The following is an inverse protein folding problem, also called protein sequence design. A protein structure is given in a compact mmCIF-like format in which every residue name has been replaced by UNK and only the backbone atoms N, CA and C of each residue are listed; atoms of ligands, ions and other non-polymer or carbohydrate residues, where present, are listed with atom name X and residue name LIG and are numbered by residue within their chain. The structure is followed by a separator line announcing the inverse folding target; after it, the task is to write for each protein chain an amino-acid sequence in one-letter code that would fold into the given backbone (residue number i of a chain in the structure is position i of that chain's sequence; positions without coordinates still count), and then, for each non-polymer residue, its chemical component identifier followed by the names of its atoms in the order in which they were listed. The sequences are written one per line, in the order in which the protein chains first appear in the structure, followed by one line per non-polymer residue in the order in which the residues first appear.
data_IF_552319236441
#
_entry.id   IF_552319236441
#
_cell.length_a   1.000
_cell.length_b   1.000
_cell.length_c   1.000
_cell.angle_alpha   90.00
_cell.angle_beta   90.00
_cell.angle_gamma   90.00
#
_symmetry.space_group_name_H-M   'P 1'
#
loop_
_entity.id
_entity.type
_entity.pdbx_description
1 polymer ?
#
# COMPACT_ATOMS: atom_id res chain seq x y z
N UNK A 1 10.91 -11.52 -47.64
CA UNK A 1 9.70 -12.52 -46.70
C UNK A 1 11.06 -13.17 -46.17
N UNK A 2 10.79 -12.28 -44.94
CA UNK A 2 11.98 -12.37 -43.47
C UNK A 2 10.80 -14.00 -42.96
N UNK A 3 10.94 -14.76 -42.98
CA UNK A 3 10.38 -16.32 -41.83
C UNK A 3 11.04 -15.51 -40.81
N UNK A 4 9.94 -15.18 -39.66
CA UNK A 4 9.96 -15.38 -38.32
C UNK A 4 10.18 -16.93 -37.73
N UNK A 5 11.47 -17.87 -37.72
CA UNK A 5 11.45 -19.26 -37.02
C UNK A 5 11.21 -19.03 -35.44
N UNK A 6 10.18 -19.35 -35.55
CA UNK A 6 10.10 -20.12 -34.30
C UNK A 6 10.92 -21.08 -33.43
N UNK A 7 11.76 -20.42 -32.72
CA UNK A 7 12.56 -21.47 -31.94
C UNK A 7 11.49 -22.01 -30.75
N UNK A 8 11.00 -23.58 -31.72
CA UNK A 8 10.80 -24.60 -30.53
C UNK A 8 11.51 -24.63 -28.95
N UNK A 9 11.58 -24.01 -28.59
CA UNK A 9 12.27 -24.38 -27.11
C UNK A 9 11.45 -24.95 -26.23
N UNK A 10 11.95 -26.17 -26.12
CA UNK A 10 11.24 -26.95 -25.41
C UNK A 10 11.52 -26.50 -23.64
N UNK A 11 9.86 -26.33 -23.20
CA UNK A 11 9.80 -25.20 -21.74
C UNK A 11 10.56 -26.76 -20.98
N UNK A 12 11.36 -26.93 -19.85
CA UNK A 12 11.71 -27.71 -19.44
C UNK A 12 9.94 -28.16 -18.40
N UNK A 13 10.18 -28.87 -18.37
CA UNK A 13 8.76 -29.71 -17.28
C UNK A 13 8.47 -28.83 -16.12
N UNK A 14 9.82 -28.81 -14.90
CA UNK A 14 10.40 -27.97 -14.08
C UNK A 14 9.69 -26.63 -14.43
N UNK A 15 9.97 -26.29 -15.21
CA UNK A 15 9.58 -24.45 -15.37
C UNK A 15 8.17 -24.26 -15.36
N UNK A 16 7.31 -25.49 -16.36
CA UNK A 16 5.97 -25.43 -16.03
C UNK A 16 5.29 -25.92 -14.30
N UNK A 17 6.15 -26.41 -13.87
CA UNK A 17 5.61 -26.84 -12.57
C UNK A 17 5.95 -25.91 -11.44
N UNK A 18 6.42 -25.26 -11.70
CA UNK A 18 7.01 -24.05 -10.43
C UNK A 18 6.03 -22.77 -11.19
N UNK A 19 5.59 -22.49 -12.03
CA UNK A 19 4.59 -21.96 -12.74
C UNK A 19 3.40 -22.16 -12.78
N UNK A 20 2.68 -23.56 -12.71
CA UNK A 20 1.64 -23.89 -11.99
C UNK A 20 1.75 -23.64 -10.59
N UNK A 21 2.72 -23.88 -9.90
CA UNK A 21 2.48 -24.38 -8.35
C UNK A 21 2.22 -22.94 -7.77
N UNK A 22 3.16 -21.69 -8.37
CA UNK A 22 2.95 -20.23 -7.86
C UNK A 22 1.56 -19.63 -8.71
N UNK A 23 0.98 -20.36 -9.44
CA UNK A 23 -0.34 -19.75 -9.84
C UNK A 23 -1.56 -20.32 -9.17
N UNK A 24 -0.70 -21.59 -8.78
CA UNK A 24 -2.02 -22.53 -7.65
C UNK A 24 -2.02 -22.13 -5.89
N UNK A 25 -0.52 -21.72 -5.47
CA UNK A 25 -0.77 -21.53 -4.15
C UNK A 25 -1.29 -19.97 -3.84
N UNK A 26 -1.46 -19.18 -4.99
CA UNK A 26 -1.95 -17.60 -4.77
C UNK A 26 -4.15 -17.91 -4.62
N UNK A 27 -3.86 -19.23 -5.37
CA UNK A 27 -5.55 -19.50 -4.95
C UNK A 27 -6.02 -19.97 -4.13
N UNK A 28 -5.22 -20.53 -3.20
CA UNK A 28 -5.49 -20.83 -1.68
C UNK A 28 -4.73 -20.22 -0.63
N UNK A 29 -5.18 -18.64 -0.36
CA UNK A 29 -4.84 -18.19 0.50
C UNK A 29 -6.12 -18.54 1.63
N UNK A 30 -6.04 -19.09 2.45
CA UNK A 30 -6.73 -18.97 3.43
C UNK A 30 -7.69 -17.02 3.43
N UNK A 31 -9.01 -16.99 3.38
CA UNK A 31 -9.35 -16.13 3.79
C UNK A 31 -8.99 -15.56 4.57
N UNK A 32 -8.05 -13.70 4.88
CA UNK A 32 -8.10 -13.64 6.27
C UNK A 32 -8.79 -13.92 6.92
N UNK A 33 -8.39 -14.47 7.88
CA UNK A 33 -9.78 -14.56 9.10
C UNK A 33 -10.00 -13.03 9.33
N UNK A 34 -11.30 -12.71 9.13
CA UNK A 34 -11.72 -11.43 9.35
C UNK A 34 -10.85 -10.64 10.20
N UNK A 35 -10.51 -9.73 9.88
CA UNK A 35 -9.06 -8.70 10.68
C UNK A 35 -9.78 -8.24 12.21
N UNK A 36 -10.49 -8.74 12.90
CA UNK A 36 -10.41 -7.77 14.36
C UNK A 36 -10.22 -6.45 13.75
N UNK A 37 -11.55 -5.52 13.60
CA UNK A 37 -10.89 -4.10 13.63
C UNK A 37 -10.07 -3.63 14.85
N UNK A 38 -8.84 -3.84 14.71
CA UNK A 38 -8.49 -3.21 16.06
C UNK A 38 -8.53 -1.81 15.99
N UNK A 39 -8.54 -1.12 17.26
CA UNK A 39 -8.79 0.05 17.68
C UNK A 39 -7.55 0.70 17.87
N UNK A 40 -6.74 1.92 18.10
CA UNK A 40 -5.82 2.17 19.16
C UNK A 40 -6.58 1.78 20.89
N UNK A 41 -7.68 2.60 20.79
CA UNK A 41 -8.00 2.42 22.21
C UNK A 41 -8.04 1.24 22.72
N UNK A 42 -8.42 0.17 22.06
CA UNK A 42 -8.28 -1.56 22.62
C UNK A 42 -6.73 -1.77 22.49
N UNK A 43 -6.07 -1.59 21.98
CA UNK A 43 -4.60 -2.31 21.49
C UNK A 43 -4.23 -2.06 22.72
N UNK A 44 -4.18 -0.66 23.12
CA UNK A 44 -3.09 0.19 24.79
C UNK A 44 -3.75 -0.82 25.75
N UNK A 45 -4.70 -1.72 25.94
CA UNK A 45 -4.94 -2.15 26.95
C UNK A 45 -4.78 -3.50 26.93
N UNK A 46 -3.54 -4.25 25.53
CA UNK A 46 -3.10 -5.35 25.91
C UNK A 46 -1.56 -5.33 26.71
N UNK A 47 -0.96 -6.09 27.03
CA UNK A 47 0.06 -6.14 27.24
C UNK A 47 1.49 -5.92 25.88
N UNK A 48 0.58 -6.17 24.68
CA UNK A 48 1.51 -6.26 23.51
C UNK A 48 1.84 -4.93 22.79
N UNK A 49 0.70 -3.65 23.92
CA UNK A 49 0.82 -2.51 23.38
C UNK A 49 1.77 -1.67 22.49
N UNK A 50 3.29 -2.09 23.82
CA UNK A 50 4.26 -1.11 22.82
C UNK A 50 4.65 -1.55 21.60
N UNK A 51 4.50 -3.19 21.22
CA UNK A 51 5.07 -3.46 19.49
C UNK A 51 4.28 -2.90 18.25
N UNK A 52 2.95 -2.17 19.10
CA UNK A 52 2.02 -1.28 18.12
C UNK A 52 2.26 0.15 17.81
N UNK A 53 2.87 0.53 19.07
CA UNK A 53 3.12 1.95 19.30
C UNK A 53 4.60 1.95 18.68
N UNK A 54 5.75 0.81 19.11
CA UNK A 54 6.73 1.33 18.03
C UNK A 54 6.39 0.99 16.14
N UNK A 55 5.42 0.47 16.17
CA UNK A 55 5.09 0.58 14.34
C UNK A 55 4.46 2.24 14.24
N UNK A 56 3.60 2.33 15.38
CA UNK A 56 3.26 3.92 14.98
C UNK A 56 4.59 5.04 14.86
N UNK A 57 5.09 5.07 16.04
CA UNK A 57 6.51 5.60 16.07
C UNK A 57 7.34 5.59 14.55
N UNK A 58 7.83 4.04 13.81
CA UNK A 58 7.90 3.78 12.91
C UNK A 58 7.75 4.31 11.51
N UNK A 59 5.92 4.47 11.35
CA UNK A 59 5.38 4.93 10.19
C UNK A 59 5.63 6.80 10.32
N UNK A 60 5.78 7.23 11.73
CA UNK A 60 5.93 8.58 11.84
C UNK A 60 7.17 8.92 11.74
N UNK A 61 7.89 8.37 11.80
CA UNK A 61 9.18 8.70 11.74
C UNK A 61 9.88 8.80 9.88
N UNK A 62 9.40 7.37 9.06
CA UNK A 62 9.16 7.41 7.82
C UNK A 62 8.82 9.02 7.31
N UNK A 63 7.56 9.32 7.60
CA UNK A 63 7.05 10.20 6.93
C UNK A 63 7.46 11.54 7.44
N UNK A 64 8.24 11.22 8.46
CA UNK A 64 9.21 13.08 8.84
C UNK A 64 10.13 12.77 7.68
N UNK A 65 11.55 11.44 8.09
CA UNK A 65 12.39 11.60 7.04
C UNK A 65 11.77 11.86 5.67
N UNK A 66 11.04 11.68 5.04
CA UNK A 66 10.72 11.81 3.94
C UNK A 66 9.96 13.39 3.32
N UNK A 67 9.93 13.88 4.58
CA UNK A 67 9.02 15.58 4.71
C UNK A 67 7.92 15.51 4.46
N UNK A 68 6.77 14.55 4.21
CA UNK A 68 5.67 14.68 3.91
C UNK A 68 4.82 15.05 4.31
N UNK A 69 4.97 15.79 5.70
CA UNK A 69 4.37 16.67 6.59
C UNK A 69 4.99 17.73 6.85
N UNK A 70 4.46 18.84 6.74
CA UNK A 70 4.63 20.48 6.70
C UNK A 70 4.71 20.62 8.13
N UNK A 71 5.24 22.34 8.38
CA UNK A 71 5.14 22.02 9.95
C UNK A 71 3.62 22.76 10.44
N UNK A 72 3.05 22.07 11.46
CA UNK A 72 1.84 22.36 12.38
C UNK A 72 1.50 23.69 11.86
N UNK A 73 0.02 23.56 11.42
CA UNK A 73 -0.96 25.16 11.64
C UNK A 73 -1.72 24.89 12.46
N UNK A 74 -2.25 26.01 13.30
CA UNK A 74 -3.04 26.20 13.86
C UNK A 74 -4.65 26.57 13.26
N UNK A 75 -5.63 25.27 13.43
CA UNK A 75 -6.99 25.25 12.39
C UNK A 75 -7.71 26.62 12.35
N UNK A 76 -7.19 27.79 13.17
CA UNK A 76 -8.08 29.21 12.89
C UNK A 76 -7.73 29.85 11.87
N UNK A 77 -6.32 29.95 11.61
CA UNK A 77 -5.28 30.67 10.78
C UNK A 77 -6.07 29.80 8.96
N UNK A 78 -6.61 28.46 9.17
CA UNK A 78 -6.96 27.98 7.72
C UNK A 78 -8.00 28.76 7.65
N UNK A 79 -8.49 28.67 5.66
CA UNK A 79 -9.55 29.37 5.31
C UNK A 79 -10.65 28.63 6.02
N UNK A 80 -12.29 29.51 5.86
CA UNK A 80 -13.16 28.45 6.84
C UNK A 80 -13.61 27.57 5.62
N UNK A 81 -13.36 27.53 4.44
CA UNK A 81 -14.00 26.12 3.65
C UNK A 81 -12.95 24.95 3.53
N UNK A 82 -11.61 25.26 4.23
CA UNK A 82 -10.69 23.95 3.81
C UNK A 82 -10.71 22.94 4.86
N UNK A 83 -11.00 21.87 3.51
CA UNK A 83 -10.73 20.33 4.14
C UNK A 83 -9.77 19.54 5.33
N UNK A 84 -9.70 19.43 6.01
CA UNK A 84 -9.17 18.61 7.39
C UNK A 84 -9.77 17.21 7.22
N UNK A 85 -8.87 16.56 6.30
CA UNK A 85 -8.92 15.03 6.70
C UNK A 85 -8.50 14.70 8.15
N UNK A 86 -8.90 13.49 8.36
CA UNK A 86 -8.71 12.59 9.96
C UNK A 86 -8.06 11.37 9.43
N UNK A 87 -7.49 11.40 9.97
CA UNK A 87 -5.88 10.13 10.47
C UNK A 87 -7.04 9.10 11.10
N UNK A 88 -6.73 7.67 10.43
CA UNK A 88 -6.74 6.73 10.89
C UNK A 88 -5.96 5.95 10.94
N UNK A 89 -5.35 5.27 12.62
CA UNK A 89 -4.91 3.98 12.20
C UNK A 89 -5.18 2.82 11.63
N UNK A 90 -4.11 2.04 10.97
CA UNK A 90 -4.85 0.24 10.15
C UNK A 90 -3.60 -0.61 11.30
N UNK A 91 -4.09 -1.65 11.65
CA UNK A 91 -3.30 -2.16 12.64
C UNK A 91 -3.39 -4.18 12.17
N UNK A 92 -2.18 -4.25 11.75
CA UNK A 92 -2.62 -5.70 11.15
C UNK A 92 -1.36 -6.44 11.60
N UNK A 93 -1.25 -7.53 12.00
CA UNK A 93 -0.34 -8.55 11.89
C UNK A 93 -0.10 -9.61 11.04
N UNK A 94 1.36 -9.38 10.51
CA UNK A 94 1.89 -9.86 8.94
C UNK A 94 1.94 -11.51 9.53
N UNK A 95 1.65 -12.38 8.37
CA UNK A 95 2.44 -13.87 8.79
C UNK A 95 3.29 -13.91 9.41
N UNK A 96 4.39 -13.49 9.35
CA UNK A 96 5.66 -13.48 10.40
C UNK A 96 5.02 -13.29 11.66
N UNK A 97 4.10 -12.92 12.03
CA UNK A 97 3.70 -12.71 13.45
C UNK A 97 4.10 -11.41 13.74
N UNK A 98 4.63 -9.97 13.12
CA UNK A 98 5.38 -8.87 13.02
C UNK A 98 3.74 -8.00 13.31
N UNK A 99 3.54 -7.26 14.20
CA UNK A 99 2.67 -6.00 14.14
C UNK A 99 3.12 -4.80 13.54
N UNK A 100 2.11 -4.57 12.73
CA UNK A 100 2.04 -3.63 11.70
C UNK A 100 1.20 -2.15 11.84
N UNK A 101 1.40 -1.32 11.72
CA UNK A 101 0.69 -0.19 12.35
C UNK A 101 1.12 0.68 11.07
N UNK A 102 0.01 1.40 10.06
CA UNK A 102 -0.20 2.13 9.15
C UNK A 102 -1.46 3.75 9.18
N UNK A 103 -0.65 4.51 9.48
CA UNK A 103 -0.76 5.70 9.34
C UNK A 103 -2.30 5.81 7.41
N UNK A 104 -3.43 5.90 8.13
CA UNK A 104 -4.29 6.17 7.08
C UNK A 104 -5.21 7.61 6.90
N UNK A 105 -4.80 7.95 5.91
CA UNK A 105 -6.38 9.46 5.44
C UNK A 105 -7.35 9.13 5.22
N UNK A 106 -8.37 9.18 5.62
CA UNK A 106 -9.39 9.30 5.20
C UNK A 106 -10.15 10.43 4.11
N UNK A 107 -9.80 9.74 2.84
CA UNK A 107 -9.98 10.68 1.69
C UNK A 107 -11.52 9.70 0.82
N UNK A 108 -12.33 9.07 1.77
CA UNK A 108 -13.28 8.95 1.04
C UNK A 108 -14.43 10.23 0.28
N UNK A 109 -15.30 9.50 -0.54
CA UNK A 109 -16.23 10.68 -1.34
C UNK A 109 -17.01 11.52 -0.10
N UNK A 110 -17.25 10.85 0.95
CA UNK A 110 -18.43 11.05 2.30
C UNK A 110 -17.49 12.24 3.13
N UNK A 111 -15.85 12.31 3.15
CA UNK A 111 -15.23 12.95 4.21
C UNK A 111 -14.77 14.02 3.39
N UNK A 112 -14.43 13.92 2.34
CA UNK A 112 -13.56 14.88 1.45
C UNK A 112 -14.58 14.78 0.08
N UNK A 113 -15.78 15.35 -0.06
CA UNK A 113 -16.50 15.59 -1.44
C UNK A 113 -15.17 16.59 -2.22
N UNK A 114 -14.93 17.71 -1.97
CA UNK A 114 -14.17 18.63 -2.61
C UNK A 114 -12.92 17.56 -3.46
N UNK A 115 -11.96 17.05 -3.19
CA UNK A 115 -11.24 16.38 -3.50
C UNK A 115 -11.59 15.31 -4.33
N UNK A 116 -12.67 14.53 -4.55
CA UNK A 116 -13.16 14.00 -5.53
C UNK A 116 -13.75 14.66 -6.79
N UNK A 117 -14.41 15.89 -6.68
CA UNK A 117 -14.44 16.58 -7.15
C UNK A 117 -13.09 17.29 -8.60
N UNK A 118 -12.20 17.19 -7.98
CA UNK A 118 -11.10 17.93 -8.74
C UNK A 118 -9.90 16.79 -9.42
N UNK A 119 -9.95 15.59 -8.47
CA UNK A 119 -9.05 14.80 -9.07
C UNK A 119 -9.63 13.19 -9.03
N UNK A 120 -9.26 12.95 -10.60
CA UNK A 120 -9.47 11.24 -10.53
C UNK A 120 -8.55 10.44 -9.49
N UNK A 121 -9.53 9.82 -8.84
CA UNK A 121 -8.99 8.62 -8.16
C UNK A 121 -8.27 7.61 -8.46
N UNK A 122 -9.18 7.54 -9.86
CA UNK A 122 -8.61 5.62 -10.93
C UNK A 122 -6.93 5.85 -11.09
N UNK A 123 -6.92 4.52 -10.72
CA UNK A 123 -5.45 4.52 -11.33
C UNK A 123 -5.26 3.15 -11.91
N UNK A 124 -4.98 3.01 -13.07
CA UNK A 124 -4.82 1.71 -13.62
C UNK A 124 -3.84 0.61 -12.79
N UNK A 125 -4.40 -0.91 -12.85
CA UNK A 125 -3.44 -1.63 -12.89
C UNK A 125 -3.16 -2.47 -13.61
N UNK A 126 -1.91 -3.34 -13.78
CA UNK A 126 -2.22 -5.10 -15.04
C UNK A 126 -3.15 -5.09 -14.70
N UNK A 127 -4.15 -6.02 -15.78
CA UNK A 127 -5.24 -6.84 -15.52
C UNK A 127 -4.68 -8.23 -15.70
N UNK A 128 -4.63 -9.28 -14.89
CA UNK A 128 -4.49 -10.52 -14.61
C UNK A 128 -3.92 -11.25 -16.00
N UNK A 129 -5.10 -11.27 -17.16
CA UNK A 129 -4.73 -11.46 -18.06
C UNK A 129 -3.44 -11.42 -18.91
N UNK A 130 -3.05 -9.77 -18.54
CA UNK A 130 -2.15 -9.36 -19.18
C UNK A 130 -0.46 -9.49 -18.26
N UNK A 131 -0.73 -9.61 -17.02
CA UNK A 131 0.33 -10.49 -16.28
C UNK A 131 0.34 -11.93 -16.42
N UNK A 132 -0.30 -12.62 -17.14
CA UNK A 132 0.07 -14.13 -17.25
C UNK A 132 0.63 -14.00 -18.60
N UNK A 133 0.23 -13.16 -19.92
CA UNK A 133 0.99 -12.44 -20.67
C UNK A 133 2.11 -13.32 -20.85
N UNK A 134 2.66 -11.50 -20.32
CA UNK A 134 3.81 -11.22 -19.94
C UNK A 134 4.54 -12.50 -19.30
N UNK A 135 4.32 -12.96 -18.17
CA UNK A 135 4.79 -14.34 -17.22
C UNK A 135 5.14 -15.45 -18.91
N UNK A 136 4.37 -15.49 -19.41
CA UNK A 136 4.33 -16.82 -20.68
C UNK A 136 5.37 -16.47 -21.84
N UNK A 137 5.45 -14.90 -22.01
CA UNK A 137 6.02 -14.47 -23.20
C UNK A 137 7.62 -14.75 -22.70
N UNK A 138 8.28 -14.25 -21.30
CA UNK A 138 8.95 -14.28 -20.57
C UNK A 138 9.61 -15.59 -20.51
N UNK A 139 9.12 -16.58 -20.30
CA UNK A 139 9.31 -18.15 -20.27
C UNK A 139 9.67 -18.54 -21.47
N UNK A 140 8.50 -18.45 -22.82
CA UNK A 140 8.85 -18.68 -23.89
C UNK A 140 10.36 -18.01 -24.63
N UNK A 141 10.54 -16.74 -24.01
CA UNK A 141 11.99 -16.93 -24.63
C UNK A 141 13.30 -16.67 -23.54
N UNK A 142 12.86 -17.49 -22.30
CA UNK A 142 14.45 -18.09 -21.78
C UNK A 142 14.07 -16.33 -20.82
N UNK A 143 13.35 -15.52 -20.59
CA UNK A 143 13.66 -14.43 -20.20
C UNK A 143 13.96 -14.52 -18.68
N UNK A 144 14.59 -13.81 -17.46
CA UNK A 144 14.82 -13.87 -16.11
C UNK A 144 13.56 -12.33 -16.03
N UNK A 145 12.90 -13.13 -15.19
CA UNK A 145 12.42 -11.93 -14.37
C UNK A 145 12.43 -11.77 -13.29
N UNK A 146 12.86 -10.20 -12.94
CA UNK A 146 13.04 -9.59 -11.93
C UNK A 146 11.60 -8.77 -11.09
N UNK A 147 11.63 -8.71 -9.74
CA UNK A 147 10.23 -7.95 -8.78
C UNK A 147 10.97 -6.88 -8.49
N UNK A 148 10.34 -5.60 -7.97
CA UNK A 148 11.03 -5.23 -6.80
C UNK A 148 9.63 -4.60 -6.38
N UNK A 149 9.54 -4.40 -4.99
CA UNK A 149 8.93 -3.70 -4.41
C UNK A 149 9.42 -2.05 -3.88
N UNK A 150 8.45 -0.98 -3.77
CA UNK A 150 8.87 0.00 -3.78
C UNK A 150 8.48 0.66 -2.52
N UNK A 151 9.68 0.72 -0.91
CA UNK A 151 8.76 0.93 0.15
C UNK A 151 8.21 2.40 0.45
N UNK A 152 7.04 2.53 0.96
CA UNK A 152 6.41 4.05 0.78
C UNK A 152 6.45 4.88 -0.28
N UNK A 153 5.91 3.81 -1.54
CA UNK A 153 6.12 4.48 -2.92
C UNK A 153 4.85 5.60 -3.07
N UNK A 154 3.77 6.27 -2.32
CA UNK A 154 3.26 6.89 -2.19
C UNK A 154 4.59 8.75 -1.49
N UNK A 155 5.15 8.47 -0.96
CA UNK A 155 6.32 9.42 0.00
C UNK A 155 7.20 10.22 -1.11
N UNK A 156 7.58 8.57 -2.62
CA UNK A 156 8.29 9.29 -3.11
C UNK A 156 7.51 10.03 -4.63
N UNK A 157 5.79 9.95 -4.65
CA UNK A 157 5.21 10.42 -5.84
C UNK A 157 5.42 12.63 -5.47
N UNK A 158 5.10 13.00 -6.38
CA UNK A 158 5.24 14.49 -6.92
C UNK A 158 4.04 15.22 -5.43
N UNK A 159 4.29 16.06 -4.84
CA UNK A 159 3.64 16.52 -3.93
C UNK A 159 2.23 17.02 -4.35
N UNK A 160 1.12 16.94 -3.94
CA UNK A 160 -0.34 16.97 -3.98
C UNK A 160 -0.41 18.35 -4.55
N UNK A 161 -0.90 19.06 -6.31
CA UNK A 161 -1.43 20.32 -6.98
C UNK A 161 -2.18 20.81 -5.46
N UNK A 162 -3.25 20.24 -4.87
CA UNK A 162 -3.79 21.33 -3.92
C UNK A 162 -2.81 20.94 -2.16
N UNK A 163 -2.99 21.52 -1.33
CA UNK A 163 -2.60 21.91 -0.12
C UNK A 163 -3.74 20.62 0.70
N UNK A 164 -2.59 19.80 1.09
CA UNK A 164 -3.87 18.66 1.72
C UNK A 164 -3.87 19.15 3.54
N UNK A 165 -4.50 19.00 4.47
CA UNK A 165 -4.26 19.40 5.26
C UNK A 165 -5.04 17.79 6.44
N UNK A 166 -3.92 17.75 7.55
CA UNK A 166 -4.41 16.42 8.26
C UNK A 166 -4.53 16.84 9.44
N UNK A 167 -5.75 16.40 10.48
CA UNK A 167 -5.80 16.73 11.83
C UNK A 167 -4.25 15.70 12.53
N UNK A 168 -4.22 16.74 13.19
CA UNK A 168 -3.10 15.90 14.21
C UNK A 168 -4.24 14.74 15.20
N UNK A 169 -4.00 13.89 15.25
CA UNK A 169 -4.22 12.89 16.38
C UNK A 169 -3.32 12.58 17.17
N UNK A 170 -3.74 11.25 18.76
CA UNK A 170 -3.08 11.36 19.59
C UNK A 170 -1.51 10.72 19.53
N UNK A 171 -2.09 10.22 17.92
CA UNK A 171 -0.89 8.72 18.17
C UNK A 171 0.61 10.21 17.56
N UNK A 172 0.68 11.15 16.49
CA UNK A 172 1.23 11.80 16.34
C UNK A 172 1.48 12.55 17.62
N UNK A 173 0.89 13.23 18.55
CA UNK A 173 0.63 13.63 19.33
C UNK A 173 1.65 13.54 20.76
N UNK A 174 1.98 12.37 21.09
CA UNK A 174 2.09 11.08 21.68
C UNK A 174 3.57 10.94 21.07
N UNK A 175 3.63 10.75 19.71
CA UNK A 175 5.77 10.96 19.34
C UNK A 175 6.24 12.48 19.29
#
# INVERSE_FOLDING_TARGET
TTGLGFLEAEIPHEMIQIAINTLTSDAITPKEEAMEHFTRKKLRKLSTWKEWEQGEHKQLDQFHLQEMFGSPIDPDMLPKDTVILRAHWQYAVKRSGVRRSRLCCNGSKNAAPQLHAVASTWSSCVELPTQRLFLSLAAANGLSIFGADITDAYAHSNPAETATYLAIDDAYSEW
#
